data_IF_070479837193
#
_entry.id   IF_070479837193
#
_cell.length_a   1.000
_cell.length_b   1.000
_cell.length_c   1.000
_cell.angle_alpha   90.00
_cell.angle_beta   90.00
_cell.angle_gamma   90.00
#
_symmetry.space_group_name_H-M   'P 1'
#
loop_
_entity.id
_entity.type
_entity.pdbx_description
1 polymer ?
#
# COMPACT_ATOMS: atom_id res chain seq x y z
N UNK A 1 3.78 9.55 -18.54
CA UNK A 1 4.40 8.99 -17.19
C UNK A 1 5.22 10.17 -16.82
N UNK A 2 4.65 10.59 -15.23
CA UNK A 2 5.38 11.71 -14.61
C UNK A 2 5.87 10.89 -13.78
N UNK A 3 7.43 10.73 -13.47
CA UNK A 3 7.83 10.55 -12.22
C UNK A 3 8.13 11.08 -11.01
N UNK A 4 8.47 10.68 -9.70
CA UNK A 4 8.81 11.00 -8.55
C UNK A 4 10.00 12.24 -8.80
N UNK A 5 9.95 13.57 -8.65
CA UNK A 5 11.12 14.20 -9.04
C UNK A 5 12.24 14.03 -7.86
N UNK A 6 11.82 13.30 -6.80
CA UNK A 6 13.26 12.65 -6.18
C UNK A 6 13.49 11.43 -6.52
N UNK A 7 13.27 10.85 -7.35
CA UNK A 7 13.84 9.66 -7.73
C UNK A 7 13.18 9.19 -9.40
N UNK A 8 13.88 10.15 -10.07
CA UNK A 8 13.23 9.16 -11.55
C UNK A 8 14.12 8.39 -12.26
N UNK A 9 15.21 7.73 -11.65
CA UNK A 9 16.01 7.18 -12.62
C UNK A 9 15.86 5.96 -12.71
N UNK A 10 14.67 5.32 -12.35
CA UNK A 10 14.34 4.01 -12.26
C UNK A 10 13.25 4.09 -13.41
N UNK A 11 12.07 5.09 -13.10
CA UNK A 11 11.09 5.13 -14.35
C UNK A 11 11.67 5.65 -15.76
N UNK A 12 12.78 6.32 -16.04
CA UNK A 12 13.22 6.86 -17.07
C UNK A 12 14.18 5.79 -17.61
N UNK A 13 14.91 4.86 -16.93
CA UNK A 13 15.11 3.28 -17.55
C UNK A 13 14.34 2.45 -17.74
N UNK A 14 12.91 2.38 -17.20
CA UNK A 14 12.25 1.49 -17.62
C UNK A 14 11.28 2.31 -19.09
N UNK A 15 11.39 3.30 -18.91
CA UNK A 15 10.69 3.61 -20.53
C UNK A 15 11.94 3.68 -21.50
N UNK A 16 13.31 3.86 -21.09
CA UNK A 16 14.36 3.25 -22.54
C UNK A 16 13.92 1.53 -23.01
N UNK A 17 13.55 0.98 -21.56
CA UNK A 17 14.01 -0.76 -22.26
C UNK A 17 12.68 -0.76 -22.75
N UNK A 18 11.80 0.15 -22.80
CA UNK A 18 10.56 -0.09 -23.23
C UNK A 18 10.85 0.22 -24.78
N UNK A 19 11.00 1.22 -25.33
CA UNK A 19 11.64 1.29 -26.43
C UNK A 19 12.55 0.61 -27.04
N UNK A 20 13.61 -0.08 -26.36
CA UNK A 20 14.41 -1.21 -27.26
C UNK A 20 13.83 -2.42 -27.27
N UNK A 21 12.93 -2.53 -26.30
CA UNK A 21 12.03 -3.81 -26.61
C UNK A 21 11.07 -3.67 -28.02
N UNK A 22 10.75 -2.26 -28.75
CA UNK A 22 10.00 -2.22 -29.91
C UNK A 22 8.89 -1.54 -29.44
N UNK A 23 8.80 -0.64 -28.08
CA UNK A 23 7.25 0.29 -28.08
C UNK A 23 7.30 1.33 -29.25
N UNK A 24 6.41 1.35 -30.42
CA UNK A 24 5.85 2.51 -31.11
C UNK A 24 6.63 3.79 -30.59
N UNK A 25 7.18 4.62 -31.45
CA UNK A 25 7.76 5.83 -31.14
C UNK A 25 6.17 7.01 -30.67
N UNK A 26 6.24 7.79 -29.55
CA UNK A 26 4.82 8.72 -28.69
C UNK A 26 4.02 7.66 -28.14
N UNK A 27 3.86 6.64 -28.23
CA UNK A 27 3.14 6.14 -27.44
C UNK A 27 3.36 6.12 -25.58
N UNK A 28 4.91 5.80 -25.34
CA UNK A 28 5.19 6.88 -24.16
C UNK A 28 5.85 7.78 -24.06
N UNK A 29 5.67 8.69 -23.55
CA UNK A 29 6.03 9.93 -23.43
C UNK A 29 6.48 10.30 -21.56
N UNK A 30 7.38 11.00 -21.41
CA UNK A 30 7.66 10.76 -20.16
C UNK A 30 8.36 12.44 -19.48
N UNK A 31 7.81 12.72 -18.71
CA UNK A 31 7.31 14.08 -18.32
C UNK A 31 8.08 13.99 -16.71
N UNK A 32 9.41 15.19 -16.45
CA UNK A 32 9.66 15.30 -15.40
C UNK A 32 9.46 16.83 -14.69
N UNK A 33 9.13 16.38 -13.47
CA UNK A 33 8.80 17.87 -12.59
C UNK A 33 7.80 17.31 -11.25
N UNK A 34 7.51 18.13 -10.80
CA UNK A 34 6.98 18.45 -9.06
C UNK A 34 5.62 19.03 -9.47
N UNK A 35 5.29 19.39 -8.76
CA UNK A 35 3.60 19.88 -8.25
C UNK A 35 3.22 20.99 -9.64
N UNK A 36 4.07 21.65 -9.78
CA UNK A 36 3.86 22.29 -11.51
C UNK A 36 3.73 21.34 -12.40
N UNK A 37 3.81 20.31 -12.75
CA UNK A 37 3.95 19.53 -13.91
C UNK A 37 2.48 18.42 -13.74
N UNK A 38 2.20 18.14 -12.37
CA UNK A 38 1.02 18.04 -11.97
C UNK A 38 -0.27 18.67 -11.77
N UNK A 39 -0.02 19.90 -11.54
CA UNK A 39 -1.27 20.49 -11.85
C UNK A 39 -1.59 21.08 -13.54
N UNK A 40 -0.04 21.10 -14.39
CA UNK A 40 -0.63 21.07 -15.68
C UNK A 40 -1.08 19.81 -16.45
N UNK A 41 -1.30 18.62 -15.95
CA UNK A 41 -1.25 17.11 -16.03
C UNK A 41 -2.80 17.25 -15.98
N UNK A 42 -3.33 17.73 -14.63
CA UNK A 42 -4.74 17.71 -14.15
C UNK A 42 -5.58 18.57 -14.81
N UNK A 43 -4.94 19.67 -15.65
CA UNK A 43 -5.93 20.94 -16.24
C UNK A 43 -5.68 21.12 -18.16
N UNK A 44 -4.76 19.83 -18.18
CA UNK A 44 -4.66 19.72 -19.85
C UNK A 44 -5.98 19.00 -20.42
N UNK A 45 -6.80 19.33 -21.60
CA UNK A 45 -7.81 19.10 -21.78
C UNK A 45 -7.86 17.41 -22.76
N UNK A 46 -6.39 17.44 -23.27
CA UNK A 46 -5.88 16.43 -24.18
C UNK A 46 -6.04 14.81 -23.23
N UNK A 47 -5.72 15.32 -22.00
CA UNK A 47 -5.31 13.67 -20.84
C UNK A 47 -6.72 13.50 -20.70
N UNK A 48 -7.18 12.51 -20.63
CA UNK A 48 -8.68 12.23 -20.89
C UNK A 48 -8.26 10.82 -19.14
N UNK A 49 -7.67 10.62 -18.57
CA UNK A 49 -7.47 9.54 -17.35
C UNK A 49 -5.77 9.76 -16.87
N UNK A 50 -6.08 9.33 -15.51
CA UNK A 50 -5.18 9.38 -14.39
C UNK A 50 -4.97 8.55 -13.86
N UNK A 51 -3.70 7.92 -13.72
CA UNK A 51 -3.79 6.69 -12.57
C UNK A 51 -2.74 7.43 -11.55
N UNK A 52 -2.69 7.38 -10.34
CA UNK A 52 -1.89 8.00 -9.04
C UNK A 52 -1.56 7.26 -7.96
N UNK A 53 -0.34 6.51 -7.56
CA UNK A 53 -0.14 6.39 -6.11
C UNK A 53 0.45 7.27 -5.60
N UNK A 54 0.18 7.43 -3.79
CA UNK A 54 1.44 8.27 -3.40
C UNK A 54 0.67 8.54 -2.11
N UNK A 55 0.77 10.04 -1.19
CA UNK A 55 0.70 9.72 0.20
C UNK A 55 -1.08 9.99 0.08
N UNK A 56 -2.01 9.97 0.88
CA UNK A 56 -3.51 10.17 0.77
C UNK A 56 -3.85 11.77 0.48
N UNK A 57 -3.42 12.44 1.16
CA UNK A 57 -3.57 14.10 0.72
C UNK A 57 -3.50 14.05 -0.74
N UNK A 58 -2.42 14.07 -1.44
CA UNK A 58 -1.60 13.68 -3.10
C UNK A 58 -2.86 13.31 -3.59
N UNK A 59 -3.48 12.13 -3.23
CA UNK A 59 -4.31 10.92 -4.20
C UNK A 59 -5.52 12.06 -3.85
N UNK A 60 -6.16 12.52 -2.98
CA UNK A 60 -7.02 12.92 -2.63
C UNK A 60 -7.42 13.92 -3.83
N UNK A 61 -6.22 14.96 -3.55
CA UNK A 61 -6.29 16.43 -4.40
C UNK A 61 -6.18 15.96 -5.89
N UNK A 62 -5.65 14.64 -6.56
CA UNK A 62 -5.71 14.80 -7.95
C UNK A 62 -6.75 14.10 -7.98
N UNK A 63 -7.73 13.15 -7.13
CA UNK A 63 -8.71 12.80 -7.85
C UNK A 63 -9.78 13.24 -7.87
N UNK A 64 -9.92 14.72 -6.69
CA UNK A 64 -10.71 15.36 -6.59
C UNK A 64 -10.37 16.44 -7.59
N UNK A 65 -9.60 17.44 -8.29
CA UNK A 65 -8.98 18.15 -9.06
C UNK A 65 -9.46 17.22 -10.90
N UNK A 66 -8.83 16.07 -10.57
CA UNK A 66 -9.15 15.75 -12.04
C UNK A 66 -10.22 15.40 -12.83
N UNK A 67 -11.40 14.43 -11.20
CA UNK A 67 -12.60 13.74 -11.67
C UNK A 67 -13.54 15.56 -12.12
N UNK A 68 -13.08 16.72 -11.43
CA UNK A 68 -14.08 18.45 -11.61
C UNK A 68 -13.88 18.33 -13.02
N UNK A 69 -13.19 17.76 -13.94
CA UNK A 69 -12.59 18.22 -15.03
C UNK A 69 -13.26 16.96 -16.22
N UNK A 70 -13.94 16.18 -15.66
CA UNK A 70 -13.94 15.03 -16.69
C UNK A 70 -13.13 14.48 -16.65
N UNK A 71 -12.26 14.16 -16.20
CA UNK A 71 -11.37 12.86 -16.41
C UNK A 71 -11.52 11.51 -15.54
N UNK A 72 -10.81 10.99 -16.20
CA UNK A 72 -11.44 8.98 -15.32
C UNK A 72 -9.80 9.51 -14.33
N UNK A 73 -10.57 9.29 -13.31
CA UNK A 73 -9.15 9.02 -12.34
C UNK A 73 -9.51 7.64 -11.26
N UNK A 74 -8.00 7.12 -10.93
CA UNK A 74 -8.20 6.29 -10.05
C UNK A 74 -6.60 6.76 -9.20
N UNK A 75 -6.80 6.98 -7.87
CA UNK A 75 -6.00 7.24 -7.29
C UNK A 75 -5.65 6.04 -5.67
N UNK A 76 -4.24 5.62 -5.59
CA UNK A 76 -4.35 4.95 -4.29
C UNK A 76 -3.58 5.88 -3.27
N UNK A 77 -3.73 5.74 -2.02
CA UNK A 77 -3.42 6.76 -1.31
C UNK A 77 -2.48 5.51 -0.07
N UNK A 78 -2.37 6.49 1.20
CA UNK A 78 -1.59 5.54 2.31
C UNK A 78 -2.63 4.08 2.49
N UNK A 79 -1.82 3.90 3.61
CA UNK A 79 -2.18 2.53 3.97
C UNK A 79 -2.09 2.57 5.75
N UNK A 80 -2.02 1.78 6.81
CA UNK A 80 -2.23 1.05 8.11
C UNK A 80 -2.17 -0.38 8.04
N UNK A 81 -1.79 -1.11 7.35
CA UNK A 81 -1.55 -2.78 6.87
C UNK A 81 -1.28 -3.47 8.68
N UNK A 82 -3.08 -3.87 8.90
CA UNK A 82 -2.75 -5.32 10.13
C UNK A 82 -2.27 -6.25 9.64
N UNK A 83 -1.92 -7.20 11.03
CA UNK A 83 -0.69 -8.56 10.93
C UNK A 83 -1.98 -9.15 12.24
N UNK A 84 -2.67 -9.79 11.94
CA UNK A 84 -3.43 -10.42 13.31
C UNK A 84 -2.59 -11.78 13.08
N UNK A 85 -2.64 -11.80 14.35
CA UNK A 85 -1.35 -13.28 15.00
C UNK A 85 -2.12 -13.89 15.49
N UNK A 86 -2.81 -14.77 15.60
CA UNK A 86 -3.78 -16.16 16.64
C UNK A 86 -2.84 -16.46 17.68
N UNK A 87 -3.32 -17.28 18.42
CA UNK A 87 -2.64 -18.05 19.19
C UNK A 87 -2.05 -19.31 19.13
N UNK A 88 -2.66 -19.92 17.74
CA UNK A 88 -1.79 -21.11 16.74
C UNK A 88 -1.18 -20.78 15.68
N UNK A 89 -0.77 -19.12 15.66
CA UNK A 89 -0.03 -19.49 14.69
C UNK A 89 1.52 -20.00 14.62
N UNK A 90 2.18 -20.51 13.70
CA UNK A 90 3.35 -20.65 13.70
C UNK A 90 4.22 -19.26 13.78
N UNK A 91 4.87 -19.00 15.22
CA UNK A 91 5.42 -17.88 15.78
C UNK A 91 7.08 -17.28 14.64
N UNK A 92 8.18 -18.75 14.90
CA UNK A 92 8.68 -18.76 13.93
C UNK A 92 8.84 -17.76 12.44
N UNK A 93 7.58 -18.76 11.84
CA UNK A 93 7.17 -17.77 10.49
C UNK A 93 6.54 -16.69 11.02
N UNK A 94 5.67 -16.19 11.68
CA UNK A 94 5.34 -14.82 12.26
C UNK A 94 6.55 -13.73 12.41
N UNK A 95 7.09 -14.24 13.21
CA UNK A 95 8.23 -13.34 13.46
C UNK A 95 9.20 -13.05 12.29
N UNK A 96 9.75 -13.99 11.31
CA UNK A 96 10.45 -13.71 10.15
C UNK A 96 9.55 -12.58 9.14
N UNK A 97 8.16 -12.89 9.31
CA UNK A 97 7.49 -11.87 8.27
C UNK A 97 7.36 -10.89 8.59
N UNK A 98 6.89 -10.04 9.76
CA UNK A 98 7.20 -8.98 10.52
C UNK A 98 8.47 -8.28 10.39
N UNK A 99 9.75 -9.32 10.33
CA UNK A 99 10.80 -8.65 9.72
C UNK A 99 10.92 -7.83 8.56
N UNK A 100 10.79 -9.11 7.47
CA UNK A 100 10.18 -8.76 6.66
C UNK A 100 9.64 -7.41 5.72
N UNK A 101 8.15 -7.69 6.38
CA UNK A 101 7.11 -6.50 5.40
C UNK A 101 7.35 -5.57 6.39
N UNK A 102 7.57 -5.29 7.77
CA UNK A 102 7.60 -4.28 8.61
C UNK A 102 9.14 -3.47 8.59
N UNK A 103 10.06 -3.95 8.27
CA UNK A 103 11.22 -3.34 7.74
C UNK A 103 11.70 -3.47 6.97
N UNK A 104 11.45 -4.13 5.84
CA UNK A 104 12.12 -4.13 4.77
C UNK A 104 12.21 -2.92 3.61
N UNK A 105 13.21 -2.54 2.88
CA UNK A 105 12.65 -1.23 2.62
C UNK A 105 12.68 0.02 3.52
N UNK A 106 13.14 -0.36 4.69
CA UNK A 106 12.99 0.45 5.97
C UNK A 106 11.32 1.27 5.86
N UNK A 107 10.63 0.50 6.02
CA UNK A 107 8.96 0.35 6.41
C UNK A 107 8.74 1.04 4.91
N UNK A 108 9.29 1.96 4.31
CA UNK A 108 8.68 2.53 2.74
C UNK A 108 7.80 1.51 1.65
N UNK A 109 6.98 0.69 2.19
CA UNK A 109 6.04 0.27 1.69
C UNK A 109 4.82 0.33 1.31
N UNK A 110 3.42 0.79 0.25
CA UNK A 110 2.27 0.53 0.62
C UNK A 110 2.38 -0.63 1.23
N UNK A 111 2.58 -1.76 1.02
CA UNK A 111 2.24 -3.07 1.58
C UNK A 111 2.53 -3.52 2.70
N UNK A 112 3.74 -2.77 3.67
CA UNK A 112 4.47 -2.93 4.99
C UNK A 112 3.44 -3.24 5.85
N UNK A 113 3.32 -3.87 6.51
CA UNK A 113 2.99 -4.36 7.68
C UNK A 113 3.41 -2.76 8.96
N UNK A 114 2.48 -2.59 9.20
CA UNK A 114 2.57 -1.57 10.14
C UNK A 114 2.09 -1.32 11.52
N UNK A 115 1.34 -2.63 11.99
CA UNK A 115 0.65 -2.87 12.83
C UNK A 115 0.44 -4.34 13.28
N UNK A 116 0.74 -4.81 14.07
CA UNK A 116 0.83 -6.57 14.36
C UNK A 116 -0.08 -6.53 15.60
N UNK A 117 -0.83 -7.42 15.39
CA UNK A 117 -2.33 -7.26 16.40
C UNK A 117 -2.33 -8.86 16.52
N UNK A 118 -1.67 -9.43 17.98
CA UNK A 118 -1.29 -10.77 18.76
C UNK A 118 -3.06 -10.75 19.59
N UNK A 119 -3.39 -11.96 19.46
CA UNK A 119 -4.82 -12.19 19.84
C UNK A 119 -4.40 -13.12 21.26
N UNK A 120 -4.72 -12.13 22.46
CA UNK A 120 -4.09 -13.01 24.19
C UNK A 120 -2.92 -12.39 24.44
N UNK A 121 -2.80 -11.99 25.82
CA UNK A 121 -1.54 -11.84 26.64
C UNK A 121 -0.38 -12.19 26.08
N UNK A 122 -0.65 -14.02 26.27
CA UNK A 122 0.21 -14.79 25.56
C UNK A 122 1.01 -15.15 24.58
N UNK A 123 0.02 -14.46 23.52
CA UNK A 123 0.23 -14.53 22.38
C UNK A 123 1.28 -13.66 22.24
N UNK A 124 0.95 -12.53 22.99
CA UNK A 124 1.65 -11.06 22.27
C UNK A 124 3.28 -11.08 23.20
N UNK A 125 3.07 -11.66 24.64
CA UNK A 125 4.73 -11.32 25.65
C UNK A 125 5.39 -12.47 24.39
N UNK A 126 4.93 -13.79 23.93
CA UNK A 126 5.79 -14.53 23.32
C UNK A 126 6.25 -13.67 21.71
N UNK A 127 4.96 -12.93 21.16
CA UNK A 127 5.22 -12.27 20.40
C UNK A 127 6.73 -11.23 20.36
N UNK A 128 6.40 -10.79 21.33
CA UNK A 128 7.46 -9.58 21.68
C UNK A 128 8.88 -10.17 22.31
N UNK A 129 9.16 -11.47 22.83
CA UNK A 129 10.22 -11.99 22.99
C UNK A 129 11.09 -12.35 22.01
N UNK A 130 10.72 -12.61 21.32
CA UNK A 130 11.24 -13.17 19.55
C UNK A 130 11.23 -11.67 19.16
N UNK A 131 10.56 -11.02 18.73
CA UNK A 131 10.45 -10.54 17.41
C UNK A 131 11.55 -8.77 18.11
N UNK A 132 11.41 -8.44 19.67
CA UNK A 132 12.53 -7.12 19.99
C UNK A 132 13.97 -7.75 19.53
N UNK A 133 14.73 -9.14 19.72
CA UNK A 133 15.92 -9.47 19.14
C UNK A 133 16.28 -9.40 17.88
N UNK A 134 15.42 -9.45 16.93
CA UNK A 134 15.56 -9.57 16.03
C UNK A 134 15.27 -7.94 15.08
N UNK A 135 14.66 -7.10 15.56
CA UNK A 135 14.72 -6.00 15.41
C UNK A 135 16.14 -4.73 15.74
N UNK A 136 16.55 -4.97 16.79
CA UNK A 136 17.88 -5.27 17.37
C UNK A 136 18.57 -5.24 16.35
N UNK A 137 18.51 -6.84 16.05
CA UNK A 137 20.12 -7.22 14.98
C UNK A 137 19.99 -6.78 13.95
N UNK A 138 18.47 -6.20 12.99
CA UNK A 138 19.07 -5.32 11.89
C UNK A 138 19.81 -4.80 11.26
N UNK A 139 20.60 -5.31 10.34
CA UNK A 139 21.87 -4.29 9.70
C UNK A 139 21.41 -3.16 8.59
N UNK A 140 21.41 -2.21 8.65
CA UNK A 140 21.65 -0.96 8.15
C UNK A 140 22.30 -0.88 7.24
N UNK A 141 22.44 -0.49 6.07
CA UNK A 141 23.48 -0.24 5.03
C UNK A 141 23.20 0.68 3.93
N UNK A 142 24.03 0.71 2.94
CA UNK A 142 24.22 1.57 1.79
C UNK A 142 23.60 0.50 0.52
N UNK A 143 22.48 0.68 -0.37
CA UNK A 143 22.17 -0.48 -1.33
C UNK A 143 23.10 -1.51 -1.93
N UNK A 144 24.52 -0.64 -1.80
CA UNK A 144 25.72 -1.22 -2.54
C UNK A 144 26.37 -2.05 -1.52
N UNK A 145 25.67 -2.66 0.13
CA UNK A 145 26.40 -3.24 1.04
C UNK A 145 25.12 -4.67 0.97
N UNK A 146 25.66 -5.97 0.04
CA UNK A 146 24.85 -7.01 0.37
C UNK A 146 24.16 -7.28 1.47
N UNK A 147 24.67 -7.07 2.52
CA UNK A 147 24.92 -7.58 3.87
C UNK A 147 23.76 -6.68 4.82
N UNK A 148 23.17 -5.55 4.22
CA UNK A 148 22.50 -4.86 4.30
C UNK A 148 21.03 -5.24 4.28
N UNK A 149 19.75 -5.39 5.28
CA UNK A 149 18.41 -6.14 5.78
C UNK A 149 17.88 -4.59 4.70
N UNK A 150 18.07 -3.40 5.24
CA UNK A 150 17.71 -2.00 4.46
C UNK A 150 18.36 -1.05 4.57
N UNK A 151 17.94 0.22 3.81
CA UNK A 151 19.03 1.35 3.35
C UNK A 151 18.60 2.98 4.05
N UNK A 152 18.57 3.82 3.45
CA UNK A 152 18.36 4.56 4.51
C UNK A 152 16.60 5.42 3.97
N UNK A 153 16.37 6.28 4.45
CA UNK A 153 15.00 6.83 3.74
C UNK A 153 15.04 7.51 3.40
N UNK A 154 14.05 7.56 2.33
CA UNK A 154 14.20 9.22 1.12
C UNK A 154 15.04 10.10 1.35
N UNK A 155 14.43 11.13 2.13
CA UNK A 155 14.77 12.79 2.37
C UNK A 155 15.46 12.70 4.07
N UNK A 156 15.80 13.76 4.16
CA UNK A 156 16.04 14.23 5.51
C UNK A 156 14.59 14.49 6.02
N UNK A 157 14.00 15.44 5.71
CA UNK A 157 12.88 15.76 6.37
C UNK A 157 11.75 14.72 6.25
N UNK A 158 11.52 13.40 5.53
CA UNK A 158 11.54 12.46 5.92
C UNK A 158 11.92 11.63 7.25
N UNK A 159 13.07 11.38 7.59
CA UNK A 159 14.08 10.95 8.45
C UNK A 159 13.15 11.82 9.82
N UNK A 160 13.67 12.84 9.98
CA UNK A 160 12.69 13.83 10.73
C UNK A 160 11.67 13.75 11.46
N UNK A 161 10.52 13.53 10.24
CA UNK A 161 9.05 13.23 10.54
C UNK A 161 9.31 11.58 11.78
N UNK A 162 9.43 10.52 10.64
CA UNK A 162 9.77 9.71 11.44
C UNK A 162 10.11 9.38 12.58
N UNK A 163 11.14 10.07 13.59
CA UNK A 163 11.42 10.41 14.47
C UNK A 163 10.44 11.26 15.37
N UNK A 164 10.02 11.86 15.02
CA UNK A 164 8.82 13.00 15.59
C UNK A 164 7.78 11.78 15.93
N UNK A 165 7.10 11.00 14.77
CA UNK A 165 6.28 9.86 15.16
C UNK A 165 6.65 8.69 16.61
N UNK A 166 8.16 8.51 16.46
CA UNK A 166 8.64 7.89 17.52
C UNK A 166 8.74 8.72 19.02
N UNK A 167 8.97 10.03 18.81
CA UNK A 167 8.97 10.56 20.09
C UNK A 167 7.25 10.89 20.63
N UNK A 168 6.31 11.00 19.18
CA UNK A 168 5.07 11.33 19.57
C UNK A 168 4.18 9.59 20.50
N UNK A 169 4.72 8.84 19.97
CA UNK A 169 4.34 7.41 20.39
C UNK A 169 4.69 7.59 21.91
N UNK A 170 6.43 7.39 22.18
CA UNK A 170 6.51 7.94 23.89
C UNK A 170 5.49 8.72 24.62
N UNK A 171 4.97 9.77 24.02
CA UNK A 171 4.65 10.82 24.51
C UNK A 171 3.02 10.43 24.94
N UNK A 172 2.55 9.84 23.83
CA UNK A 172 0.94 9.12 23.97
C UNK A 172 0.76 7.85 25.05
N UNK A 173 2.11 7.49 25.05
CA UNK A 173 2.12 6.62 26.38
C UNK A 173 2.81 4.98 25.63
N UNK A 174 2.58 4.81 24.01
CA UNK A 174 3.08 3.43 23.73
C UNK A 174 4.53 3.20 24.53
N UNK A 175 4.56 2.26 24.79
CA UNK A 175 5.98 1.17 25.16
C UNK A 175 6.92 0.67 24.44
N UNK A 176 8.27 2.15 23.97
CA UNK A 176 8.82 1.83 22.64
C UNK A 176 10.12 0.59 23.58
N UNK A 177 9.88 -0.55 22.99
CA UNK A 177 10.72 -1.68 23.09
C UNK A 177 12.32 -1.65 22.58
N UNK A 178 12.16 -1.16 21.42
CA UNK A 178 13.42 -0.91 20.60
C UNK A 178 13.45 0.35 19.48
N UNK A 179 14.59 0.84 20.34
CA UNK A 179 14.65 2.24 19.86
C UNK A 179 15.88 2.73 18.85
N UNK A 180 15.64 2.80 17.53
CA UNK A 180 16.40 3.09 16.65
C UNK A 180 16.89 4.53 15.86
N UNK A 181 16.16 5.48 16.78
CA UNK A 181 16.46 6.99 16.55
C UNK A 181 17.46 7.36 16.32
N UNK A 182 18.37 6.91 17.14
CA UNK A 182 20.15 7.31 17.25
C UNK A 182 21.07 6.54 16.50
N UNK A 183 20.45 6.07 15.61
CA UNK A 183 21.46 5.05 14.78
C UNK A 183 21.94 5.87 13.82
N UNK A 184 23.90 5.65 13.74
CA UNK A 184 24.48 6.57 12.75
C UNK A 184 25.24 5.44 12.43
N UNK A 185 25.29 5.56 10.90
CA UNK A 185 25.85 4.85 9.93
C UNK A 185 27.46 5.59 10.17
N UNK A 186 28.37 4.54 9.94
CA UNK A 186 29.84 5.48 10.10
C UNK A 186 30.20 5.86 8.72
N UNK A 187 30.76 6.78 8.44
CA UNK A 187 31.16 7.21 6.85
C UNK A 187 29.86 7.67 5.90
N UNK A 188 29.11 7.29 6.54
CA UNK A 188 27.56 8.23 6.24
C UNK A 188 26.66 9.12 6.65
N UNK A 189 27.47 9.88 7.22
CA UNK A 189 26.84 10.95 8.33
C UNK A 189 25.97 11.60 7.83
N UNK A 190 26.38 12.32 6.81
CA UNK A 190 24.89 12.84 5.91
C UNK A 190 23.62 12.01 5.30
N UNK A 191 24.13 10.49 5.62
CA UNK A 191 22.60 9.83 4.94
C UNK A 191 21.58 10.03 5.93
N UNK A 192 20.23 9.48 5.62
CA UNK A 192 19.30 9.47 5.94
C UNK A 192 18.74 7.89 6.63
N UNK A 193 19.88 7.87 7.67
CA UNK A 193 19.40 6.56 8.26
C UNK A 193 19.32 6.48 9.30
N UNK A 194 18.19 5.14 9.61
CA UNK A 194 17.88 5.10 11.21
C UNK A 194 17.78 3.83 11.17
N UNK A 195 17.90 3.23 12.86
CA UNK A 195 17.55 1.83 12.80
C UNK A 195 15.82 1.41 12.98
N UNK A 196 15.68 -0.10 13.11
CA UNK A 196 14.28 -0.57 13.34
C UNK A 196 13.59 -0.06 15.03
N UNK A 197 12.41 0.99 15.13
CA UNK A 197 11.67 0.87 16.09
C UNK A 197 10.74 0.11 16.05
N UNK A 198 10.27 -0.74 17.71
CA UNK A 198 9.30 -1.41 18.16
C UNK A 198 8.48 -1.24 18.89
N UNK A 199 7.19 -0.58 18.81
CA UNK A 199 6.29 -0.20 19.98
C UNK A 199 5.10 -1.11 20.71
N UNK A 200 5.26 -1.70 21.65
CA UNK A 200 4.23 -2.69 22.50
C UNK A 200 3.19 -1.58 23.27
N UNK A 201 2.16 -1.96 23.57
CA UNK A 201 1.09 -1.77 24.10
C UNK A 201 0.22 -0.60 23.34
N UNK A 202 0.57 -0.26 21.94
CA UNK A 202 0.18 0.59 21.02
C UNK A 202 -1.17 0.96 21.31
N UNK A 203 -2.23 1.62 21.77
CA UNK A 203 -3.87 1.73 21.59
C UNK A 203 -3.97 2.60 19.93
N UNK A 204 -5.58 2.02 19.82
CA UNK A 204 -6.18 2.66 18.82
C UNK A 204 -6.48 4.03 18.98
N UNK A 205 -6.44 5.14 19.50
CA UNK A 205 -6.90 6.26 20.10
C UNK A 205 -5.32 7.24 19.95
N UNK A 206 -4.08 6.64 19.59
CA UNK A 206 -3.15 7.02 19.15
C UNK A 206 -2.46 7.24 17.84
N UNK A 207 -1.76 8.71 17.81
CA UNK A 207 -1.81 8.76 16.25
C UNK A 207 -1.00 7.83 15.58
N UNK A 208 0.16 7.60 16.49
CA UNK A 208 1.46 6.30 15.89
C UNK A 208 0.20 5.16 15.19
N UNK A 209 -0.70 4.99 15.77
CA UNK A 209 -1.88 3.73 15.52
C UNK A 209 -2.65 4.67 14.23
N UNK A 210 -3.02 5.35 13.87
CA UNK A 210 -4.21 6.02 13.22
C UNK A 210 -3.43 6.53 11.83
N UNK A 211 -2.48 7.12 12.34
CA UNK A 211 -1.36 7.71 10.71
C UNK A 211 -0.44 7.31 10.25
N UNK A 212 -0.35 7.24 8.91
CA UNK A 212 0.85 6.24 8.09
C UNK A 212 2.15 7.00 8.14
N UNK A 213 2.83 6.24 8.89
CA UNK A 213 4.13 7.07 9.69
C UNK A 213 5.43 7.03 8.13
N UNK A 214 5.13 5.51 7.65
CA UNK A 214 5.78 5.07 6.19
C UNK A 214 7.57 5.50 6.75
N UNK A 215 7.69 4.44 7.60
CA UNK A 215 9.26 4.05 8.05
C UNK A 215 9.39 3.43 8.90
N UNK A 216 10.70 2.42 9.18
CA UNK A 216 11.02 1.61 10.00
C UNK A 216 10.17 1.31 11.62
N UNK A 217 9.30 1.32 11.67
CA UNK A 217 8.79 1.79 12.89
C UNK A 217 7.34 0.69 12.91
N UNK A 218 7.58 -0.45 13.64
CA UNK A 218 6.31 -1.41 13.94
C UNK A 218 5.46 -0.91 15.39
N UNK A 219 4.06 -1.28 15.22
CA UNK A 219 3.70 -1.07 16.27
C UNK A 219 2.67 -2.22 16.77
N UNK A 220 2.67 -2.31 18.05
CA UNK A 220 1.92 -3.41 18.31
C UNK A 220 0.74 -3.44 19.30
N UNK A 221 -0.40 -3.74 18.56
CA UNK A 221 -1.74 -3.56 19.40
C UNK A 221 -2.05 -4.83 20.04
N UNK A 222 -2.44 -4.94 21.31
CA UNK A 222 -3.02 -6.04 21.95
C UNK A 222 -4.12 -6.39 21.92
N UNK A 223 -5.00 -7.43 21.41
CA UNK A 223 -6.30 -7.76 21.51
C UNK A 223 -6.46 -9.37 22.10
N UNK A 224 -8.08 -8.75 23.00
CA UNK A 224 -7.90 -10.02 24.01
C UNK A 224 -8.41 -11.14 22.92
N UNK A 225 -9.39 -11.15 21.92
CA UNK A 225 -9.91 -12.04 20.98
C UNK A 225 -9.93 -11.39 19.70
N UNK A 226 -10.32 -12.80 18.99
CA UNK A 226 -10.22 -12.45 17.57
C UNK A 226 -10.87 -11.47 16.89
N UNK A 227 -11.89 -11.62 17.34
CA UNK A 227 -13.72 -9.93 17.29
C UNK A 227 -12.49 -8.76 17.60
N UNK A 228 -11.72 -8.76 18.10
CA UNK A 228 -11.38 -7.39 18.47
C UNK A 228 -10.34 -7.43 17.44
N UNK A 229 -9.46 -8.27 17.14
CA UNK A 229 -8.26 -8.42 15.95
C UNK A 229 -8.92 -8.07 14.86
N UNK A 230 -10.17 -8.28 14.61
CA UNK A 230 -11.13 -8.05 13.41
C UNK A 230 -11.34 -7.08 12.73
N UNK A 231 -11.92 -6.14 14.88
CA UNK A 231 -12.52 -5.41 14.30
C UNK A 231 -11.73 -4.04 14.30
N UNK A 232 -10.34 -4.37 14.96
CA UNK A 232 -9.32 -2.98 14.65
C UNK A 232 -8.72 -3.02 12.98
N UNK A 233 -8.84 -3.99 12.67
CA UNK A 233 -8.17 -4.32 10.94
C UNK A 233 -9.42 -3.34 9.57
N UNK A 234 -10.91 -3.58 10.75
CA UNK A 234 -11.97 -3.58 9.79
C UNK A 234 -12.37 -2.45 9.93
N UNK A 235 -12.34 -1.48 11.45
CA UNK A 235 -12.70 0.11 11.24
C UNK A 235 -11.81 1.38 11.10
N UNK A 236 -10.56 0.59 11.22
CA UNK A 236 -9.41 1.22 10.44
C UNK A 236 -9.85 2.66 9.51
N UNK A 237 -9.62 4.06 8.69
CA UNK A 237 -9.53 4.46 7.91
C UNK A 237 -8.64 3.67 6.29
N UNK A 238 -7.85 2.92 6.89
CA UNK A 238 -7.32 2.38 5.98
C UNK A 238 -7.70 0.96 5.45
N UNK A 239 -7.87 1.16 3.95
CA UNK A 239 -8.29 -0.79 4.16
C UNK A 239 -7.54 -0.93 2.77
N UNK A 240 -6.01 -0.77 2.85
CA UNK A 240 -5.10 -1.33 2.05
C UNK A 240 -4.79 -3.13 1.76
N UNK A 241 -4.34 -3.39 2.96
CA UNK A 241 -3.86 -4.27 2.87
C UNK A 241 -3.62 -5.24 4.36
N UNK A 242 -4.37 -6.60 5.19
CA UNK A 242 -4.22 -7.65 6.15
C UNK A 242 -3.60 -8.52 6.12
N UNK A 243 -3.28 -8.69 7.01
CA UNK A 243 -2.69 -10.47 7.18
C UNK A 243 -3.37 -11.07 8.26
N UNK A 244 -3.66 -12.33 7.94
CA UNK A 244 -3.97 -13.42 9.69
C UNK A 244 -2.93 -13.97 9.52
N UNK A 245 -2.08 -14.26 10.32
CA UNK A 245 -0.97 -15.79 10.67
C UNK A 245 -1.96 -16.62 11.52
N UNK A 246 -2.13 -17.96 11.26
CA UNK A 246 -3.22 -18.81 12.14
C UNK A 246 -2.82 -20.63 11.17
N UNK A 247 -3.15 -21.28 11.85
CA UNK A 247 -3.11 -22.54 11.61
C UNK A 247 -4.44 -23.15 11.27
N UNK A 248 -5.28 -22.42 11.68
CA UNK A 248 -7.19 -22.93 11.91
C UNK A 248 -8.02 -22.42 10.67
N UNK A 249 -8.11 -23.59 9.56
CA UNK A 249 -8.42 -22.88 8.33
C UNK A 249 -9.74 -21.94 8.40
N UNK A 250 -10.92 -22.44 9.55
CA UNK A 250 -12.32 -21.92 9.78
C UNK A 250 -12.02 -20.49 10.13
N UNK A 251 -11.12 -20.06 11.21
CA UNK A 251 -10.83 -18.76 11.62
C UNK A 251 -9.83 -18.07 10.38
N UNK A 252 -9.29 -18.61 9.48
CA UNK A 252 -8.86 -18.00 7.99
C UNK A 252 -9.68 -17.67 7.15
N UNK A 253 -11.01 -18.48 6.88
CA UNK A 253 -11.89 -18.08 5.96
C UNK A 253 -13.15 -16.82 6.15
N UNK A 254 -13.00 -17.36 7.49
CA UNK A 254 -13.93 -16.39 8.47
C UNK A 254 -13.58 -14.90 8.88
N UNK A 255 -12.38 -14.75 8.70
CA UNK A 255 -11.24 -13.16 8.64
C UNK A 255 -11.75 -13.11 7.29
N UNK A 256 -11.07 -13.62 5.99
CA UNK A 256 -10.86 -12.99 4.75
C UNK A 256 -12.64 -12.90 4.41
N UNK A 257 -13.80 -13.27 4.66
CA UNK A 257 -15.02 -13.39 4.45
C UNK A 257 -15.50 -11.55 5.56
N UNK A 258 -14.84 -11.31 6.37
CA UNK A 258 -15.62 -10.45 7.13
C UNK A 258 -14.64 -8.43 7.65
N UNK A 259 -13.47 -8.97 7.15
CA UNK A 259 -12.21 -7.74 7.20
C UNK A 259 -12.63 -6.77 6.21
N UNK A 260 -12.93 -5.80 6.63
CA UNK A 260 -13.34 -4.97 6.00
C UNK A 260 -11.91 -3.93 5.13
N UNK A 261 -11.12 -4.96 4.15
CA UNK A 261 -9.50 -4.07 3.85
C UNK A 261 -9.88 -5.09 1.99
N UNK A 262 -9.20 -4.81 1.51
CA UNK A 262 -9.24 -4.64 -0.08
C UNK A 262 -8.49 -5.58 -0.71
N UNK A 263 -7.33 -5.97 0.10
CA UNK A 263 -7.03 -7.46 0.03
C UNK A 263 -6.27 -7.62 0.73
N UNK A 264 -6.59 -9.79 1.08
CA UNK A 264 -6.03 -10.43 2.55
C UNK A 264 -5.14 -11.16 2.32
N UNK A 265 -4.36 -11.62 3.14
CA UNK A 265 -3.30 -12.47 3.34
C UNK A 265 -3.54 -13.47 4.12
N UNK A 266 -3.68 -14.84 3.53
CA UNK A 266 -3.62 -15.84 4.78
C UNK A 266 -2.42 -16.76 4.68
N UNK A 267 -1.72 -16.39 6.18
CA UNK A 267 0.23 -16.65 6.15
C UNK A 267 0.63 -16.01 5.07
N UNK A 268 0.22 -14.94 4.59
CA UNK A 268 0.89 -14.08 3.48
C UNK A 268 0.66 -12.68 3.90
N UNK A 269 2.57 -12.23 4.25
CA UNK A 269 2.01 -11.06 5.19
C UNK A 269 1.61 -9.65 4.51
N UNK A 270 2.67 -9.72 2.65
CA UNK A 270 2.35 -8.81 2.01
C UNK A 270 1.45 -9.61 0.88
N UNK A 271 -0.24 -9.28 0.60
CA UNK A 271 -0.74 -10.37 -0.13
C UNK A 271 -0.66 -9.36 -1.74
N UNK A 272 0.01 -9.15 -2.20
CA UNK A 272 0.43 -8.21 -3.20
C UNK A 272 0.11 -9.27 -4.71
N UNK A 273 -0.76 -9.50 -5.07
CA UNK A 273 -1.20 -10.19 -6.48
C UNK A 273 -0.18 -10.12 -7.80
N UNK A 274 0.13 -11.09 -8.33
CA UNK A 274 0.32 -10.92 -9.43
C UNK A 274 -0.58 -10.32 -10.34
N UNK A 275 0.47 -9.53 -11.82
CA UNK A 275 -0.07 -8.21 -12.53
C UNK A 275 -1.45 -8.42 -13.29
N UNK A 276 -1.96 -9.84 -13.29
CA UNK A 276 -3.77 -10.15 -13.69
C UNK A 276 -4.57 -10.38 -13.04
N UNK A 277 -4.14 -10.44 -11.40
CA UNK A 277 -5.07 -9.93 -10.60
C UNK A 277 -5.42 -8.96 -10.33
N UNK A 278 -6.51 -8.08 -9.78
CA UNK A 278 -6.59 -6.86 -9.12
C UNK A 278 -5.96 -6.57 -8.09
N UNK A 279 -5.16 -5.44 -8.25
CA UNK A 279 -4.10 -4.53 -7.03
C UNK A 279 -5.43 -3.70 -6.05
N UNK A 280 -5.99 -3.57 -5.31
CA UNK A 280 -6.93 -2.29 -5.13
C UNK A 280 -6.89 -2.08 -3.49
N UNK A 281 -6.73 -0.53 -2.99
CA UNK A 281 -7.46 -0.50 -1.63
C UNK A 281 -8.68 -0.03 -1.47
N UNK A 282 -9.40 -0.61 -0.64
CA UNK A 282 -10.49 0.50 0.05
C UNK A 282 -10.70 1.46 0.98
N UNK A 283 -11.31 2.15 1.12
CA UNK A 283 -11.62 3.15 2.21
C UNK A 283 -10.49 4.46 1.56
N UNK A 284 -9.80 5.56 2.56
CA UNK A 284 -9.32 5.97 2.17
C UNK A 284 -7.50 5.44 1.19
N UNK A 285 -7.36 4.66 1.11
CA UNK A 285 -6.46 4.13 0.62
C UNK A 285 -6.86 3.68 -0.85
N UNK A 286 -7.93 3.80 -1.37
CA UNK A 286 -8.16 4.12 -2.76
C UNK A 286 -9.23 4.99 -3.27
N UNK A 287 -9.43 5.80 -4.13
CA UNK A 287 -10.08 6.64 -4.35
C UNK A 287 -10.40 6.08 -6.22
N UNK A 288 -11.71 6.46 -6.21
CA UNK A 288 -12.32 5.54 -7.86
C UNK A 288 -12.65 4.19 -7.44
N UNK A 289 -13.67 3.55 -8.44
CA UNK A 289 -14.15 2.32 -8.64
C UNK A 289 -13.59 1.37 -9.51
N UNK A 290 -12.19 1.42 -10.26
CA UNK A 290 -11.50 0.44 -10.46
C UNK A 290 -10.27 0.26 -10.15
N UNK A 291 -9.34 -0.65 -10.09
CA UNK A 291 -8.49 -1.04 -9.15
C UNK A 291 -7.30 -1.34 -10.50
N UNK A 292 -5.95 -1.21 -9.78
CA UNK A 292 -5.05 -1.60 -10.94
C UNK A 292 -4.74 -2.79 -11.19
N UNK A 293 -4.04 -3.09 -12.11
CA UNK A 293 -3.84 -4.54 -12.64
C UNK A 293 -4.80 -5.43 -13.03
N UNK A 294 -4.79 -6.29 -13.72
CA UNK A 294 -5.53 -7.75 -14.23
C UNK A 294 -6.70 -6.46 -15.62
N UNK A 295 -7.75 -7.23 -15.36
CA UNK A 295 -8.70 -6.28 -16.26
C UNK A 295 -9.37 -5.49 -16.13
N UNK A 296 -9.58 -4.94 -14.47
CA UNK A 296 -9.78 -3.19 -14.57
C UNK A 296 -8.67 -2.48 -14.64
N UNK A 297 -7.55 -2.51 -15.17
CA UNK A 297 -6.21 -1.69 -15.83
C UNK A 297 -6.93 -1.46 -17.17
N UNK A 298 -7.11 -2.91 -17.82
CA UNK A 298 -7.40 -2.47 -19.14
C UNK A 298 -8.78 -1.22 -19.29
N UNK A 299 -9.81 -1.59 -18.66
CA UNK A 299 -11.14 -1.18 -18.13
C UNK A 299 -10.90 0.11 -18.40
N UNK A 300 -9.59 0.43 -17.15
CA UNK A 300 -9.60 2.01 -17.03
C UNK A 300 -9.24 2.67 -17.69
N UNK A 301 -7.92 2.36 -18.89
CA UNK A 301 -7.68 2.93 -20.06
C UNK A 301 -8.49 2.66 -21.04
N UNK A 302 -9.36 2.06 -21.33
CA UNK A 302 -10.36 2.08 -22.90
C UNK A 302 -11.56 2.17 -22.52
N UNK A 303 -12.40 2.55 -23.36
CA UNK A 303 -13.62 2.90 -23.65
C UNK A 303 -14.92 1.76 -24.50
N UNK A 304 -15.91 1.40 -23.83
CA UNK A 304 -16.76 0.46 -24.10
C UNK A 304 -17.40 0.99 -25.56
N UNK A 305 -18.01 0.38 -26.56
CA UNK A 305 -18.55 0.55 -27.56
C UNK A 305 -19.67 -0.48 -27.71
N UNK A 306 -20.61 0.27 -27.56
CA UNK A 306 -21.95 -1.13 -28.18
C UNK A 306 -22.28 -0.42 -29.41
N UNK A 307 -22.22 -1.53 -30.60
CA UNK A 307 -22.87 -1.19 -31.98
C UNK A 307 -24.27 -2.33 -32.23
N UNK A 308 -25.37 -1.90 -32.16
CA UNK A 308 -26.08 -2.61 -32.51
C UNK A 308 -26.56 -2.70 -34.26
N UNK A 309 -26.35 -3.34 -34.83
CA UNK A 309 -26.81 -3.24 -36.18
C UNK A 309 -28.31 -4.54 -36.99
N UNK A 310 -28.46 -3.89 -37.45
CA UNK A 310 -29.36 -5.02 -38.60
C UNK A 310 -29.41 -4.64 -39.67
N UNK A 311 -29.13 -5.78 -40.78
CA UNK A 311 -28.80 -5.87 -42.10
C UNK A 311 -30.89 -6.51 -42.85
N UNK A 312 -30.32 -5.69 -43.93
CA UNK A 312 -32.22 -6.03 -44.11
C UNK A 312 -32.38 -7.38 -44.86
N UNK A 313 -32.83 -8.24 -44.54
CA UNK A 313 -33.07 -9.64 -45.37
C UNK A 313 -34.50 -9.19 -46.33
N UNK A 314 -34.74 -9.38 -47.34
CA UNK A 314 -35.93 -8.58 -48.06
C UNK A 314 -36.16 -7.52 -48.55
N UNK A 315 -37.21 -7.27 -49.03
CA UNK A 315 -38.07 -5.52 -49.05
C UNK A 315 -39.33 -6.54 -48.08
N UNK A 316 -38.97 -5.32 -46.88
CA UNK A 316 -40.26 -4.84 -46.14
C UNK A 316 -40.82 -3.92 -45.91
N UNK A 317 -41.99 -3.66 -46.03
CA UNK A 317 -42.85 -2.53 -46.62
C UNK A 317 -43.41 -2.16 -44.99
N UNK A 318 -42.92 -0.99 -44.62
CA UNK A 318 -43.27 -0.26 -43.59
C UNK A 318 -42.35 -0.26 -42.37
N UNK A 319 -42.49 0.55 -40.90
CA UNK A 319 -41.96 0.94 -39.77
C UNK A 319 -42.53 0.08 -39.15
N UNK A 320 -41.59 -0.84 -38.30
CA UNK A 320 -41.50 -1.54 -37.31
C UNK A 320 -41.25 -1.03 -35.72
N UNK A 321 -41.98 -1.30 -35.08
CA UNK A 321 -42.29 -0.37 -33.77
C UNK A 321 -42.04 -1.54 -32.68
N UNK A 322 -41.73 -2.98 -32.95
CA UNK A 322 -41.26 -3.55 -31.77
C UNK A 322 -39.81 -3.79 -31.49
N UNK A 323 -39.41 -3.88 -30.63
CA UNK A 323 -38.20 -3.81 -29.88
C UNK A 323 -37.85 -5.41 -29.84
N UNK A 324 -36.72 -5.94 -30.85
CA UNK A 324 -36.00 -7.16 -30.97
C UNK A 324 -36.29 -7.91 -29.58
N UNK A 325 -36.98 -8.95 -29.54
CA UNK A 325 -36.14 -9.68 -28.35
C UNK A 325 -35.54 -10.93 -28.79
N UNK A 326 -34.66 -11.26 -28.52
CA UNK A 326 -33.93 -12.90 -28.30
C UNK A 326 -35.29 -13.70 -27.63
N UNK A 327 -35.16 -14.82 -28.57
CA UNK A 327 -36.14 -16.42 -28.34
C UNK A 327 -35.02 -17.18 -28.11
#
# INVERSE_FOLDING_TARGET
LKPSERDPGVPMRLAELLIEAGLPAGILNVVNGDKVAVDAILDDEDIRAIGFVGSTKIAEYIYTRGAATGKRVQCFGGAKNHMIVMPDADMDQTVDALIGAGYGSAGERCMAISVAVPVGEKTADILMERLAPRVESLRIGPSTDPDADFGPLVTREHLDRVRAYVDLGVTEGAELVVDGRDFALQGYEGGFYMGGCLFDRVEPHMRIYKEEIFGPVLSVVRANTYEEGLKLASEHEYGNGVAIFTRDGDAARDFASKVNVGMVGINVPIPVPLAYHTFGGWKRSGFGDLNQHGPDAVRFYTKTKTVTSRWPSGVKDGAEFVIPTMR
#
